data_IF_606016164019
#
_entry.id   IF_606016164019
#
_cell.length_a   1.000
_cell.length_b   1.000
_cell.length_c   1.000
_cell.angle_alpha   90.00
_cell.angle_beta   90.00
_cell.angle_gamma   90.00
#
_symmetry.space_group_name_H-M   'P 1'
#
loop_
_entity.id
_entity.type
_entity.pdbx_description
1 polymer ?
#
# COMPACT_ATOMS: atom_id res chain seq x y z
N UNK A 1 -4.80 -9.45 -24.21
CA UNK A 1 -6.30 -9.95 -24.70
C UNK A 1 -6.75 -8.48 -23.32
N UNK A 2 -7.39 -7.19 -24.55
CA UNK A 2 -7.88 -6.29 -24.33
C UNK A 2 -9.34 -5.89 -23.32
N UNK A 3 -9.48 -5.72 -22.33
CA UNK A 3 -11.12 -6.27 -21.89
C UNK A 3 -11.44 -4.54 -21.37
N UNK A 4 -12.60 -4.68 -21.22
CA UNK A 4 -13.64 -3.30 -21.17
C UNK A 4 -13.62 -3.38 -19.59
N UNK A 5 -13.56 -1.83 -18.99
CA UNK A 5 -14.28 -2.00 -17.40
C UNK A 5 -15.21 -0.84 -17.82
N UNK A 6 -16.27 -1.01 -17.45
CA UNK A 6 -17.69 -0.40 -17.21
C UNK A 6 -17.92 0.47 -15.69
N UNK A 7 -18.64 1.64 -15.45
CA UNK A 7 -18.77 2.25 -14.48
C UNK A 7 -20.45 2.81 -15.09
N UNK A 8 -21.31 2.08 -15.08
CA UNK A 8 -23.02 2.28 -16.02
C UNK A 8 -23.35 3.37 -15.37
N UNK A 9 -23.51 3.77 -13.92
CA UNK A 9 -24.12 4.51 -13.33
C UNK A 9 -23.23 6.25 -13.34
N UNK A 10 -22.23 5.89 -13.62
CA UNK A 10 -21.48 7.14 -14.45
C UNK A 10 -21.21 7.61 -15.47
N UNK A 11 -21.78 6.11 -16.08
CA UNK A 11 -21.71 6.62 -18.05
C UNK A 11 -20.59 6.67 -18.33
N UNK A 12 -19.75 5.68 -17.39
CA UNK A 12 -18.26 5.95 -18.22
C UNK A 12 -17.82 4.43 -18.50
N UNK A 13 -17.13 4.19 -19.78
CA UNK A 13 -17.24 3.11 -20.06
C UNK A 13 -15.39 2.96 -21.08
N UNK A 14 -14.87 2.46 -20.32
CA UNK A 14 -13.17 2.09 -20.83
C UNK A 14 -13.00 1.10 -21.57
N UNK A 15 -12.86 1.22 -23.02
CA UNK A 15 -12.41 0.14 -23.67
C UNK A 15 -10.94 -0.05 -23.80
N UNK A 16 -10.44 -1.38 -23.46
CA UNK A 16 -9.12 -1.82 -23.85
C UNK A 16 -8.52 -1.09 -22.92
N UNK A 17 -8.80 -1.71 -21.64
CA UNK A 17 -7.93 -1.57 -20.15
C UNK A 17 -7.13 -2.43 -20.70
N UNK A 18 -5.46 -2.50 -20.82
CA UNK A 18 -4.25 -3.18 -21.01
C UNK A 18 -3.76 -3.79 -19.87
N UNK A 19 -3.33 -5.17 -19.44
CA UNK A 19 -2.65 -5.49 -18.58
C UNK A 19 -0.91 -5.27 -18.54
N UNK A 20 -1.03 -5.67 -19.82
CA UNK A 20 0.46 -5.33 -20.25
C UNK A 20 0.63 -4.92 -21.48
N UNK A 21 2.14 -4.28 -21.76
CA UNK A 21 2.74 -4.12 -23.17
C UNK A 21 3.76 -4.80 -23.65
N UNK A 22 3.07 -5.44 -24.55
CA UNK A 22 4.38 -6.47 -25.49
C UNK A 22 5.44 -5.61 -25.83
N UNK A 23 6.79 -5.90 -25.58
CA UNK A 23 7.88 -4.82 -26.53
C UNK A 23 9.05 -5.84 -27.06
N UNK A 24 8.51 -6.52 -28.61
CA UNK A 24 9.39 -7.82 -28.68
C UNK A 24 8.37 -8.92 -27.77
N UNK A 25 9.70 -9.58 -27.44
CA UNK A 25 9.32 -10.83 -26.48
C UNK A 25 8.75 -10.28 -25.29
N UNK A 26 9.23 -9.43 -24.51
CA UNK A 26 9.02 -9.13 -22.99
C UNK A 26 7.55 -8.47 -23.14
N UNK A 27 6.84 -9.00 -21.84
CA UNK A 27 5.42 -8.23 -21.72
C UNK A 27 5.90 -7.83 -20.25
N UNK A 28 5.52 -6.38 -20.04
CA UNK A 28 5.64 -5.85 -19.25
C UNK A 28 4.47 -5.32 -18.80
N UNK A 29 4.10 -6.19 -17.44
CA UNK A 29 3.09 -5.83 -16.83
C UNK A 29 2.80 -4.39 -16.47
N UNK A 30 1.51 -3.92 -16.85
CA UNK A 30 0.90 -2.57 -16.26
C UNK A 30 1.21 -2.15 -14.60
N UNK A 31 0.78 -3.24 -13.81
CA UNK A 31 0.88 -3.30 -12.75
C UNK A 31 2.39 -2.86 -12.10
N UNK A 32 3.44 -3.69 -12.63
CA UNK A 32 4.80 -2.92 -12.43
C UNK A 32 4.98 -1.55 -12.95
N UNK A 33 4.39 -0.93 -14.19
CA UNK A 33 4.78 -0.04 -14.16
C UNK A 33 4.37 1.21 -13.22
N UNK A 34 3.04 0.88 -12.38
CA UNK A 34 2.29 1.55 -12.35
C UNK A 34 2.87 1.65 -10.60
N UNK A 35 3.08 0.61 -9.99
CA UNK A 35 4.03 0.16 -9.07
C UNK A 35 5.43 1.64 -9.16
N UNK A 36 5.85 1.33 -9.91
CA UNK A 36 7.60 2.01 -10.15
C UNK A 36 6.79 3.72 -10.30
N UNK A 37 6.31 4.12 -10.60
CA UNK A 37 5.60 5.19 -10.71
C UNK A 37 5.41 5.49 -9.67
N UNK A 38 4.44 4.68 -8.67
CA UNK A 38 4.26 5.34 -7.45
C UNK A 38 5.46 5.51 -6.27
N UNK A 39 6.46 4.09 -6.62
CA UNK A 39 7.90 4.54 -5.51
C UNK A 39 8.55 5.78 -6.09
N UNK A 40 8.73 6.16 -7.73
CA UNK A 40 9.28 7.21 -7.91
C UNK A 40 8.31 8.89 -7.21
N UNK A 41 7.26 8.98 -7.19
CA UNK A 41 6.24 9.73 -6.59
C UNK A 41 6.43 9.97 -5.38
N UNK A 42 6.55 8.78 -4.25
CA UNK A 42 6.30 8.36 -2.82
C UNK A 42 8.02 9.05 -2.79
N UNK A 43 9.48 8.86 -3.42
CA UNK A 43 9.98 9.22 -3.17
C UNK A 43 10.64 10.50 -3.59
N UNK A 44 10.05 11.09 -3.96
CA UNK A 44 9.98 12.49 -4.44
C UNK A 44 8.96 13.43 -3.63
N UNK A 45 8.11 13.02 -3.30
CA UNK A 45 7.51 13.46 -1.96
C UNK A 45 8.29 13.36 -0.53
N UNK A 46 8.82 12.20 -0.48
CA UNK A 46 9.51 12.26 0.85
C UNK A 46 10.95 13.45 0.75
N UNK A 47 11.06 13.45 -0.42
CA UNK A 47 12.58 14.23 -0.66
C UNK A 47 12.17 15.93 -0.69
N UNK A 48 11.05 15.99 -1.35
CA UNK A 48 10.61 17.41 -1.07
C UNK A 48 10.03 17.76 0.95
N UNK A 49 9.64 17.00 1.18
CA UNK A 49 9.56 17.15 2.75
C UNK A 49 10.18 17.30 3.66
N UNK A 50 11.35 16.51 3.29
CA UNK A 50 12.97 16.39 3.65
C UNK A 50 13.38 17.69 3.79
N UNK A 51 13.49 18.53 2.59
CA UNK A 51 14.61 19.28 1.97
C UNK A 51 13.56 20.50 2.87
N UNK A 52 11.88 20.40 3.27
CA UNK A 52 10.68 21.94 3.63
C UNK A 52 10.85 21.41 5.11
N UNK A 53 11.67 20.29 5.73
CA UNK A 53 11.87 20.16 7.10
C UNK A 53 13.66 20.50 7.51
N UNK A 54 14.10 20.73 6.48
CA UNK A 54 15.55 20.73 6.58
C UNK A 54 16.79 19.76 6.63
N UNK A 55 15.95 18.66 6.22
CA UNK A 55 16.42 17.26 6.23
C UNK A 55 17.44 17.53 5.11
N UNK A 56 18.02 16.07 4.71
CA UNK A 56 19.09 16.51 3.45
C UNK A 56 17.90 15.07 2.90
N UNK A 57 17.66 15.31 1.66
CA UNK A 57 16.90 14.62 0.71
C UNK A 57 18.04 13.09 0.14
N UNK A 58 18.76 13.66 -0.02
CA UNK A 58 19.86 12.68 -0.39
C UNK A 58 19.81 11.23 0.37
N UNK A 59 19.66 11.21 1.72
CA UNK A 59 18.63 10.65 2.91
C UNK A 59 18.19 9.69 2.35
N UNK A 60 16.85 10.16 1.90
CA UNK A 60 15.96 9.14 1.29
C UNK A 60 15.96 8.26 -0.34
N UNK A 61 16.58 9.52 -0.42
CA UNK A 61 17.03 8.39 -2.09
C UNK A 61 18.32 7.57 -1.77
N UNK A 62 19.45 7.40 -0.56
CA UNK A 62 19.99 5.84 -0.08
C UNK A 62 18.92 5.25 0.32
N UNK A 63 18.24 5.76 1.19
CA UNK A 63 17.08 4.45 2.35
C UNK A 63 16.05 3.93 1.06
N UNK A 64 15.94 4.82 0.29
CA UNK A 64 15.05 3.90 -0.92
C UNK A 64 15.37 2.51 -1.39
N UNK A 65 16.57 3.40 -2.27
CA UNK A 65 17.62 2.19 -2.65
C UNK A 65 17.61 0.95 -2.13
N UNK A 66 18.25 1.40 -0.85
CA UNK A 66 18.90 0.14 0.06
C UNK A 66 17.70 -0.70 0.37
N UNK A 67 16.52 0.15 0.58
CA UNK A 67 15.03 -0.35 1.36
C UNK A 67 14.32 -1.34 -0.11
N UNK A 68 14.25 -1.00 -1.00
CA UNK A 68 13.93 -1.49 -2.70
C UNK A 68 14.55 -3.04 -2.37
N UNK A 69 16.11 -2.88 -2.58
CA UNK A 69 16.32 -3.94 -2.87
C UNK A 69 16.60 -5.32 -1.57
N UNK A 70 16.40 -4.41 -0.21
CA UNK A 70 16.14 -5.77 0.71
C UNK A 70 14.93 -6.57 0.98
N UNK A 71 13.77 -5.33 0.41
CA UNK A 71 12.42 -5.71 0.65
C UNK A 71 11.88 -6.81 -0.65
N UNK A 72 12.44 -6.71 -1.45
CA UNK A 72 12.76 -8.13 -2.42
C UNK A 72 13.30 -9.46 -2.29
N UNK A 73 14.40 -8.89 -1.77
CA UNK A 73 15.04 -10.10 -0.69
C UNK A 73 14.42 -10.90 0.01
N UNK A 74 13.97 -9.69 0.80
CA UNK A 74 13.12 -10.17 2.66
C UNK A 74 11.48 -10.79 1.77
N UNK A 75 11.03 -10.54 1.13
CA UNK A 75 9.94 -10.65 0.37
C UNK A 75 10.20 -12.27 -0.26
N UNK A 76 11.46 -12.47 -0.92
CA UNK A 76 11.58 -13.89 -1.27
C UNK A 76 11.75 -14.94 -0.29
N UNK A 77 12.86 -14.30 0.65
CA UNK A 77 12.98 -15.22 1.67
C UNK A 77 11.81 -15.56 2.08
N UNK A 78 11.09 -14.96 2.85
CA UNK A 78 9.77 -15.08 3.37
C UNK A 78 9.01 -16.16 2.91
N UNK A 79 8.66 -15.75 1.80
CA UNK A 79 8.28 -17.21 0.68
C UNK A 79 8.69 -17.92 0.15
N UNK A 80 9.90 -18.19 0.43
CA UNK A 80 10.34 -19.77 0.42
C UNK A 80 10.24 -20.29 1.62
N UNK A 81 10.61 -19.30 2.81
CA UNK A 81 10.47 -20.26 4.05
C UNK A 81 8.99 -20.88 4.41
N UNK A 82 7.85 -19.92 3.51
CA UNK A 82 6.74 -20.22 4.02
C UNK A 82 5.87 -21.61 2.85
N UNK A 83 6.74 -21.91 1.87
CA UNK A 83 6.17 -22.78 0.48
C UNK A 83 8.15 -23.36 0.62
N UNK A 84 8.43 -23.78 1.41
CA UNK A 84 9.79 -25.03 1.29
C UNK A 84 9.61 -25.82 0.74
N UNK A 85 7.84 -26.40 0.40
CA UNK A 85 7.59 -27.59 -0.36
C UNK A 85 7.85 -27.59 -1.77
N UNK A 86 8.39 -26.16 -2.29
CA UNK A 86 8.19 -26.09 -3.60
C UNK A 86 9.72 -25.93 -4.27
N UNK A 87 11.07 -25.75 -3.09
CA UNK A 87 11.96 -25.42 -3.31
C UNK A 87 13.09 -26.42 -2.96
N UNK A 88 12.76 -27.52 -1.88
CA UNK A 88 13.52 -28.22 -1.87
C UNK A 88 13.98 -29.27 -2.54
N UNK A 89 13.23 -29.20 -3.39
CA UNK A 89 14.19 -30.33 -4.38
C UNK A 89 14.90 -29.59 -5.85
N UNK A 90 14.23 -28.28 -5.76
CA UNK A 90 15.31 -27.22 -6.48
C UNK A 90 15.93 -26.48 -6.05
N UNK A 91 16.66 -26.13 -5.44
CA UNK A 91 16.99 -24.74 -4.73
C UNK A 91 17.78 -23.76 -5.56
N UNK A 92 18.18 -23.69 -6.89
CA UNK A 92 18.65 -22.81 -8.07
C UNK A 92 17.10 -22.34 -7.97
N UNK A 93 15.91 -22.38 -8.16
CA UNK A 93 14.46 -22.13 -8.01
C UNK A 93 14.40 -20.85 -7.48
N UNK A 94 14.98 -20.99 -6.32
CA UNK A 94 14.97 -19.83 -5.31
C UNK A 94 15.15 -18.45 -5.99
N UNK A 95 16.07 -18.53 -7.07
CA UNK A 95 16.22 -16.92 -7.66
C UNK A 95 15.69 -16.65 -8.48
N UNK A 96 14.71 -17.02 -9.24
CA UNK A 96 13.86 -17.14 -10.01
C UNK A 96 12.65 -16.54 -9.85
N UNK A 97 12.65 -14.75 -9.18
CA UNK A 97 12.06 -13.97 -8.94
C UNK A 97 10.59 -13.60 -10.09
N UNK A 98 11.15 -13.75 -11.45
CA UNK A 98 10.89 -13.70 -12.65
C UNK A 98 9.36 -14.44 -12.90
N UNK A 99 9.11 -15.52 -12.06
CA UNK A 99 8.06 -16.77 -11.93
C UNK A 99 6.96 -16.06 -10.54
N UNK A 100 7.26 -15.17 -9.86
CA UNK A 100 6.63 -14.19 -8.48
C UNK A 100 6.89 -15.13 -7.68
N UNK A 101 6.22 -15.50 -6.60
CA UNK A 101 6.94 -16.43 -5.35
C UNK A 101 7.78 -14.80 -4.73
N UNK A 102 7.07 -13.84 -4.42
CA UNK A 102 7.39 -13.05 -3.57
C UNK A 102 6.25 -12.44 -2.65
N UNK A 103 6.58 -12.25 -1.21
CA UNK A 103 5.37 -12.01 0.12
C UNK A 103 5.49 -10.76 0.57
N UNK A 104 4.32 -10.28 0.50
CA UNK A 104 4.44 -8.65 0.98
C UNK A 104 4.58 -8.57 2.30
N UNK A 105 4.61 -9.44 3.26
CA UNK A 105 5.05 -9.69 4.45
C UNK A 105 6.39 -9.33 4.42
N UNK A 106 7.08 -10.33 3.83
CA UNK A 106 8.51 -10.30 4.14
C UNK A 106 9.29 -8.97 3.95
N UNK A 107 8.31 -8.55 2.47
CA UNK A 107 9.15 -7.00 2.12
C UNK A 107 9.37 -6.06 3.15
N UNK A 108 7.96 -5.78 4.00
CA UNK A 108 7.47 -5.26 5.04
C UNK A 108 8.42 -5.04 5.74
N UNK A 109 8.47 -5.97 6.77
CA UNK A 109 9.73 -6.73 7.87
C UNK A 109 11.03 -6.24 7.36
N UNK A 110 11.43 -6.83 6.11
CA UNK A 110 12.97 -6.25 5.41
C UNK A 110 12.60 -4.70 5.26
N UNK A 111 11.82 -4.10 5.33
CA UNK A 111 11.47 -2.57 4.97
C UNK A 111 12.02 -1.91 6.31
N UNK A 112 11.19 -2.38 7.32
CA UNK A 112 11.47 -1.68 8.72
C UNK A 112 12.54 -1.91 9.64
N UNK A 113 13.52 -3.10 9.31
CA UNK A 113 14.60 -3.29 9.16
C UNK A 113 15.81 -2.88 9.12
N UNK A 114 15.28 -2.18 7.51
CA UNK A 114 16.67 -1.60 6.68
C UNK A 114 16.51 -0.21 7.26
N UNK A 115 15.49 -0.14 7.38
CA UNK A 115 14.79 1.56 8.39
C UNK A 115 15.56 1.53 9.09
N UNK A 116 15.37 0.80 10.33
CA UNK A 116 16.02 0.80 11.35
C UNK A 116 17.52 0.95 11.57
N UNK A 117 18.50 -0.25 10.50
CA UNK A 117 19.59 -0.09 10.39
C UNK A 117 20.16 0.88 10.11
N UNK A 118 19.45 1.17 9.31
CA UNK A 118 19.87 2.40 8.21
C UNK A 118 20.22 3.54 9.06
N UNK A 119 19.17 4.02 9.75
CA UNK A 119 18.90 4.88 10.82
C UNK A 119 20.09 4.77 11.66
N UNK A 120 20.44 3.58 12.53
CA UNK A 120 21.69 3.33 13.09
C UNK A 120 22.94 3.72 12.38
N UNK A 121 23.54 3.64 11.92
CA UNK A 121 24.46 3.71 10.59
C UNK A 121 24.72 4.81 10.41
N UNK A 122 23.65 5.69 10.20
CA UNK A 122 23.96 6.94 9.81
C UNK A 122 23.90 7.59 10.78
N UNK A 123 23.78 7.73 12.03
CA UNK A 123 22.96 8.19 12.99
C UNK A 123 22.18 9.01 13.02
N UNK A 124 20.85 8.71 12.61
CA UNK A 124 19.52 9.51 12.00
C UNK A 124 18.48 9.31 13.36
N UNK A 125 17.57 9.92 13.51
CA UNK A 125 16.69 9.95 14.48
C UNK A 125 15.58 8.82 13.36
N UNK A 126 14.97 7.34 13.73
CA UNK A 126 14.37 6.85 12.96
C UNK A 126 12.82 7.37 13.29
N UNK A 127 12.84 7.48 14.04
CA UNK A 127 10.76 8.42 13.80
C UNK A 127 10.92 9.24 13.13
N UNK A 128 12.18 10.29 12.81
CA UNK A 128 11.82 11.19 12.23
C UNK A 128 12.28 10.51 11.30
N UNK A 129 12.66 9.90 10.58
CA UNK A 129 12.95 9.07 9.05
C UNK A 129 11.62 8.46 8.57
N UNK A 130 11.03 8.08 9.53
CA UNK A 130 10.19 7.18 9.40
C UNK A 130 8.70 8.27 9.22
N UNK A 131 8.17 9.56 10.08
CA UNK A 131 7.39 10.35 9.75
C UNK A 131 7.66 11.13 8.29
N UNK A 132 8.47 11.09 7.52
CA UNK A 132 8.99 11.56 5.94
C UNK A 132 9.11 10.95 5.19
N UNK A 133 9.45 9.51 4.92
CA UNK A 133 9.40 8.20 4.52
C UNK A 133 7.85 7.76 4.32
N UNK A 134 6.75 8.03 5.58
CA UNK A 134 5.82 7.65 5.59
C UNK A 134 5.07 8.43 4.54
N UNK A 135 5.23 9.56 4.56
CA UNK A 135 4.56 10.64 3.33
C UNK A 135 4.76 9.94 2.08
N UNK A 136 5.69 9.44 1.97
CA UNK A 136 5.77 9.03 0.31
C UNK A 136 5.18 7.70 0.31
N UNK A 137 5.30 6.76 1.34
CA UNK A 137 4.44 5.58 0.84
C UNK A 137 3.37 5.37 1.15
N UNK A 138 2.69 6.12 1.73
CA UNK A 138 1.10 6.59 1.80
C UNK A 138 0.69 7.02 0.13
N UNK A 139 1.64 8.22 -0.55
CA UNK A 139 1.71 8.58 -2.07
C UNK A 139 1.41 7.44 -3.03
N UNK A 140 2.71 6.32 -3.03
CA UNK A 140 3.03 5.46 -3.11
C UNK A 140 1.65 4.38 -3.07
N UNK A 141 0.98 4.27 -2.21
CA UNK A 141 -0.32 3.51 -1.99
C UNK A 141 -1.10 4.26 -2.82
N UNK A 142 -1.61 5.09 -3.37
CA UNK A 142 -2.60 5.82 -3.38
C UNK A 142 -2.56 5.72 -4.93
N UNK A 143 -1.16 5.67 -5.71
CA UNK A 143 -0.87 5.21 -7.36
C UNK A 143 -1.34 3.68 -7.01
N UNK A 144 -0.38 3.14 -6.11
CA UNK A 144 -0.35 1.57 -6.56
C UNK A 144 -1.57 0.71 -6.63
N UNK A 145 -2.73 1.62 -6.05
CA UNK A 145 -3.89 0.58 -6.13
C UNK A 145 -4.16 1.07 -7.45
N UNK A 146 -4.13 1.49 -8.76
CA UNK A 146 -4.44 1.71 -9.88
C UNK A 146 -3.83 0.55 -10.58
N UNK A 147 -2.77 -0.05 -10.34
CA UNK A 147 -2.41 -1.16 -10.80
C UNK A 147 -3.50 -2.31 -10.71
N UNK A 148 -4.09 -2.75 -9.05
CA UNK A 148 -4.87 -3.49 -9.15
C UNK A 148 -6.19 -3.26 -9.88
N UNK A 149 -6.68 -1.83 -10.36
CA UNK A 149 -7.59 -1.69 -10.99
C UNK A 149 -7.33 -2.14 -12.71
N UNK A 150 -5.94 -2.03 -13.09
CA UNK A 150 -5.41 -2.51 -14.51
C UNK A 150 -5.13 -4.19 -14.04
N UNK A 151 -5.14 -4.74 -13.31
CA UNK A 151 -5.01 -6.67 -12.94
C UNK A 151 -6.48 -6.87 -12.52
N UNK A 152 -7.51 -6.24 -12.60
CA UNK A 152 -8.56 -6.60 -12.05
C UNK A 152 -9.26 -7.40 -11.14
N UNK A 153 -7.98 -7.15 -9.99
CA UNK A 153 -7.86 -7.43 -8.79
C UNK A 153 -8.42 -6.88 -7.58
N UNK A 154 -8.56 -7.49 -5.91
CA UNK A 154 -8.52 -6.97 -5.27
C UNK A 154 -9.94 -6.07 -5.29
N UNK A 155 -11.12 -6.40 -5.87
CA UNK A 155 -12.63 -5.65 -5.69
C UNK A 155 -13.26 -6.00 -4.50
N UNK A 156 -14.35 -5.91 -4.54
CA UNK A 156 -15.46 -6.44 -3.22
C UNK A 156 -16.45 -7.24 -3.97
N UNK A 157 -17.27 -7.25 -2.83
CA UNK A 157 -18.50 -8.50 -3.46
C UNK A 157 -19.18 -7.43 -4.63
N UNK A 158 -20.79 -7.92 -4.71
CA UNK A 158 -21.96 -7.93 -5.80
C UNK A 158 -21.78 -6.25 -5.09
N UNK A 159 -22.37 -5.37 -6.02
CA UNK A 159 -22.44 -3.92 -5.94
C UNK A 159 -22.95 -3.30 -6.70
N UNK A 160 -24.21 -2.93 -6.76
CA UNK A 160 -24.84 -1.96 -7.69
C UNK A 160 -25.29 -0.74 -7.84
N UNK A 161 -25.00 -0.02 -7.02
CA UNK A 161 -24.65 1.55 -6.75
C UNK A 161 -23.82 2.35 -7.51
N UNK A 162 -23.81 3.50 -7.42
CA UNK A 162 -23.31 5.17 -8.08
C UNK A 162 -22.08 3.93 -8.69
N UNK A 163 -21.14 3.82 -7.81
CA UNK A 163 -19.85 3.18 -8.14
C UNK A 163 -19.32 2.03 -8.69
N UNK A 164 -20.81 1.66 -9.11
CA UNK A 164 -20.44 -0.11 -9.57
C UNK A 164 -20.32 0.28 -10.66
N UNK A 165 -18.37 -1.19 -11.05
CA UNK A 165 -17.53 -0.85 -11.36
C UNK A 165 -17.99 -3.08 -11.97
N UNK A 166 -18.19 -2.78 -13.59
CA UNK A 166 -18.53 -4.06 -14.04
C UNK A 166 -16.97 -4.36 -14.66
N UNK A 167 -17.05 -5.90 -14.79
CA UNK A 167 -16.07 -6.55 -14.81
C UNK A 167 -16.41 -7.78 -15.88
N UNK A 168 -15.27 -8.05 -16.88
CA UNK A 168 -16.27 -9.26 -17.59
C UNK A 168 -15.49 -10.51 -16.48
N UNK A 169 -16.52 -11.82 -16.63
CA UNK A 169 -16.39 -12.81 -16.00
C UNK A 169 -14.82 -13.41 -16.27
N UNK A 170 -14.60 -13.02 -17.45
CA UNK A 170 -13.50 -13.90 -18.13
C UNK A 170 -11.60 -13.28 -18.00
N UNK A 171 -12.11 -11.66 -17.46
CA UNK A 171 -11.21 -11.11 -17.21
C UNK A 171 -10.39 -11.47 -15.86
N UNK A 172 -11.43 -11.91 -14.52
CA UNK A 172 -11.60 -12.37 -13.49
C UNK A 172 -10.75 -13.51 -13.29
N UNK A 173 -10.46 -13.71 -11.92
CA UNK A 173 -9.27 -15.09 -11.50
C UNK A 173 -10.98 -15.67 -11.03
N UNK A 174 -10.57 -16.74 -11.18
CA UNK A 174 -11.71 -17.76 -10.90
C UNK A 174 -11.91 -18.05 -9.32
N UNK A 175 -10.90 -17.57 -8.73
CA UNK A 175 -10.87 -17.70 -7.09
C UNK A 175 -11.51 -17.03 -6.01
N UNK A 176 -11.54 -15.61 -7.31
CA UNK A 176 -12.01 -14.79 -6.50
C UNK A 176 -13.59 -14.29 -7.00
N UNK A 177 -14.52 -15.11 -8.17
CA UNK A 177 -15.31 -15.29 -8.31
C UNK A 177 -16.80 -16.09 -6.99
N UNK A 178 -17.43 -15.33 -6.32
CA UNK A 178 -18.22 -15.69 -5.46
C UNK A 178 -19.52 -16.37 -5.85
N UNK A 179 -20.05 -17.48 -5.51
CA UNK A 179 -21.59 -17.69 -5.88
C UNK A 179 -22.97 -16.20 -6.20
N UNK A 180 -22.41 -15.23 -4.88
CA UNK A 180 -23.12 -13.85 -4.70
C UNK A 180 -23.26 -13.04 -6.54
N UNK A 181 -21.82 -13.17 -7.15
CA UNK A 181 -21.49 -12.58 -8.08
C UNK A 181 -21.64 -13.21 -9.31
N UNK A 182 -22.03 -14.27 -9.26
CA UNK A 182 -22.05 -15.41 -10.27
C UNK A 182 -23.61 -15.34 -10.71
N UNK A 183 -24.21 -15.44 -9.59
CA UNK A 183 -25.95 -14.95 -9.42
C UNK A 183 -26.33 -13.65 -9.57
N UNK A 184 -25.61 -12.40 -10.03
CA UNK A 184 -25.82 -11.29 -10.51
C UNK A 184 -25.15 -10.77 -11.37
N UNK A 185 -24.71 -11.68 -12.67
CA UNK A 185 -23.98 -11.49 -13.72
C UNK A 185 -24.99 -10.75 -15.20
N UNK A 186 -24.85 -9.97 -15.50
CA UNK A 186 -25.25 -8.79 -16.79
C UNK A 186 -24.47 -9.55 -18.43
N UNK A 187 -25.28 -9.59 -19.24
CA UNK A 187 -25.00 -9.77 -20.14
C UNK A 187 -24.75 -8.79 -21.39
N UNK A 188 -23.64 -7.91 -21.27
CA UNK A 188 -23.57 -7.02 -22.39
C UNK A 188 -22.98 -7.03 -23.70
N UNK A 189 -23.63 -7.45 -25.01
CA UNK A 189 -22.74 -7.16 -26.31
C UNK A 189 -22.26 -9.07 -26.37
N UNK A 190 -22.78 -9.82 -25.86
CA UNK A 190 -22.24 -11.39 -25.45
C UNK A 190 -21.14 -11.29 -24.78
N UNK A 191 -20.99 -10.09 -23.77
CA UNK A 191 -20.36 -10.90 -22.27
C UNK A 191 -20.53 -10.61 -21.56
N UNK A 192 -20.55 -11.59 -20.39
CA UNK A 192 -21.17 -11.88 -19.25
C UNK A 192 -20.02 -10.66 -18.13
N UNK A 193 -20.69 -9.82 -17.43
CA UNK A 193 -20.31 -9.43 -16.54
C UNK A 193 -20.99 -9.53 -15.12
N UNK A 194 -19.65 -9.32 -14.08
CA UNK A 194 -20.31 -8.98 -12.66
C UNK A 194 -20.25 -7.36 -12.69
N UNK A 195 -20.46 -7.17 -11.56
CA UNK A 195 -20.70 -6.19 -10.89
C UNK A 195 -20.41 -5.61 -9.41
N UNK A 196 -19.45 -4.70 -9.01
CA UNK A 196 -18.62 -5.27 -8.10
C UNK A 196 -18.18 -3.70 -7.44
N UNK A 197 -17.49 -3.85 -5.95
CA UNK A 197 -17.41 -2.72 -5.58
C UNK A 197 -15.79 -2.70 -6.03
N UNK A 198 -15.61 -1.08 -6.30
CA UNK A 198 -14.27 -0.93 -6.56
C UNK A 198 -13.27 -0.37 -5.47
N UNK A 199 -12.74 -1.00 -4.84
CA UNK A 199 -12.01 -1.05 -3.69
C UNK A 199 -10.75 -0.53 -3.59
N UNK A 200 -10.24 -0.41 -5.23
CA UNK A 200 -8.94 0.27 -5.77
C UNK A 200 -9.08 1.93 -5.25
N UNK A 201 -10.09 2.12 -6.09
CA UNK A 201 -10.88 3.71 -5.70
C UNK A 201 -10.97 4.02 -4.48
N UNK A 202 -11.49 3.50 -3.40
CA UNK A 202 -11.68 3.62 -2.22
C UNK A 202 -10.62 3.42 -1.39
N UNK A 203 -9.68 2.63 -2.01
CA UNK A 203 -8.51 2.73 -0.89
C UNK A 203 -7.37 3.89 -1.50
N UNK A 204 -7.52 4.02 -2.98
CA UNK A 204 -6.72 4.99 -3.29
C UNK A 204 -7.35 6.84 -3.00
N UNK A 205 -8.29 6.63 -3.18
CA UNK A 205 -9.12 7.92 -2.45
C UNK A 205 -9.33 8.23 -0.77
N UNK A 206 -9.37 6.69 -0.21
CA UNK A 206 -9.05 7.42 1.30
C UNK A 206 -7.67 7.76 1.63
N UNK A 207 -6.48 6.62 0.93
CA UNK A 207 -5.18 7.49 1.08
C UNK A 207 -4.62 8.49 0.65
N UNK A 208 -5.29 9.23 -0.59
CA UNK A 208 -4.99 10.78 -0.95
C UNK A 208 -5.51 11.63 0.25
N UNK A 209 -7.11 11.45 0.57
CA UNK A 209 -6.96 12.59 1.67
C UNK A 209 -6.53 12.57 2.82
N UNK A 210 -5.87 11.20 3.25
CA UNK A 210 -5.22 11.24 4.46
C UNK A 210 -3.32 11.80 4.45
N UNK A 211 -3.18 11.37 2.73
CA UNK A 211 -1.95 12.12 2.07
C UNK A 211 -1.80 13.86 2.30
N UNK A 212 -2.45 14.32 2.21
CA UNK A 212 -3.38 15.73 2.04
C UNK A 212 -2.99 16.33 3.22
N UNK A 213 -3.94 15.25 4.31
CA UNK A 213 -4.08 15.91 6.23
C UNK A 213 -2.42 15.75 6.36
N UNK A 214 -1.89 14.41 6.21
CA UNK A 214 -0.59 14.47 7.23
C UNK A 214 0.20 15.28 6.39
N UNK A 215 -0.05 15.59 5.09
CA UNK A 215 0.93 16.85 4.73
C UNK A 215 0.93 17.72 5.11
N UNK A 216 -0.29 18.09 5.26
CA UNK A 216 -1.03 19.93 6.03
C UNK A 216 -0.74 19.88 8.00
N UNK A 217 -0.56 18.63 8.43
CA UNK A 217 -0.19 18.64 9.86
C UNK A 217 1.18 18.10 9.91
N UNK A 218 2.42 17.86 8.78
CA UNK A 218 3.52 17.57 8.87
C UNK A 218 4.24 18.82 10.04
N UNK A 219 4.05 20.04 9.94
CA UNK A 219 4.67 21.23 10.28
C UNK A 219 4.13 21.01 11.58
N UNK A 220 3.07 20.37 11.95
CA UNK A 220 2.63 20.90 13.45
C UNK A 220 2.62 19.92 14.58
N UNK A 221 3.50 18.71 13.82
CA UNK A 221 3.87 17.45 14.69
C UNK A 221 4.83 17.93 15.67
N UNK A 222 4.15 17.08 16.96
CA UNK A 222 4.70 17.41 18.42
C UNK A 222 5.59 16.78 18.93
N UNK A 223 6.10 16.34 18.30
CA UNK A 223 7.31 14.91 18.47
C UNK A 223 7.90 14.13 16.92
N UNK A 224 8.68 13.56 16.80
CA UNK A 224 9.43 13.07 16.00
C UNK A 224 8.38 11.16 16.03
N UNK A 225 8.08 11.16 15.03
CA UNK A 225 7.19 9.63 14.81
C UNK A 225 5.94 10.27 14.66
N UNK A 226 4.78 10.86 15.09
CA UNK A 226 3.96 11.39 15.35
C UNK A 226 3.09 11.12 13.71
N UNK A 227 3.74 12.21 13.08
CA UNK A 227 2.83 11.52 11.23
C UNK A 227 3.06 9.95 10.94
N UNK A 228 3.97 9.58 11.22
CA UNK A 228 3.92 8.11 11.10
C UNK A 228 2.99 7.49 11.84
N UNK A 229 2.56 7.16 13.41
CA UNK A 229 1.63 6.97 14.19
C UNK A 229 -0.08 7.37 13.36
N UNK A 230 0.18 8.47 12.63
CA UNK A 230 -1.18 9.38 12.57
C UNK A 230 -1.21 8.59 10.74
N UNK A 231 -0.48 8.26 10.10
CA UNK A 231 -0.41 7.57 9.21
C UNK A 231 -0.73 6.07 9.33
N UNK A 232 -0.43 5.04 9.96
CA UNK A 232 -0.50 3.67 10.64
C UNK A 232 -2.09 3.82 10.81
N UNK A 233 -2.32 4.90 12.01
CA UNK A 233 -3.63 4.99 12.61
C UNK A 233 -4.82 5.23 11.28
N UNK A 234 -4.40 6.05 10.59
CA UNK A 234 -5.41 6.78 9.47
C UNK A 234 -5.36 5.59 8.31
N UNK A 235 -4.59 4.98 7.88
CA UNK A 235 -4.33 3.84 7.10
C UNK A 235 -5.28 2.57 7.58
N UNK A 236 -4.77 2.09 8.96
CA UNK A 236 -5.62 1.15 9.77
C UNK A 236 -7.31 1.29 9.15
N UNK A 237 -7.57 2.21 9.83
CA UNK A 237 -8.77 2.53 9.57
C UNK A 237 -9.33 2.86 8.37
N UNK A 238 -8.96 2.73 7.19
CA UNK A 238 -9.52 2.96 6.01
C UNK A 238 -9.32 1.23 5.59
N UNK A 239 -8.17 0.62 5.77
CA UNK A 239 -7.78 -0.99 5.67
C UNK A 239 -9.17 -1.36 6.01
N UNK A 240 -9.23 -1.29 8.08
CA UNK A 240 -10.16 -2.02 8.35
C UNK A 240 -11.65 -2.24 7.61
N UNK A 241 -12.17 -1.18 6.81
CA UNK A 241 -13.52 -1.05 6.00
C UNK A 241 -13.78 -1.66 4.77
N UNK A 242 -12.62 -1.43 4.27
CA UNK A 242 -12.15 -1.46 3.04
C UNK A 242 -12.00 -2.73 2.94
N UNK A 243 -11.20 -4.03 3.69
CA UNK A 243 -11.28 -5.20 3.28
C UNK A 243 -12.19 -6.01 3.68
N UNK A 244 -13.03 -5.16 4.46
CA UNK A 244 -14.18 -6.42 4.88
C UNK A 244 -15.34 -6.23 3.53
N UNK A 245 -15.09 -5.38 2.64
CA UNK A 245 -15.78 -5.08 1.38
C UNK A 245 -15.05 -6.48 -0.11
N UNK A 246 -13.76 -6.78 0.63
CA UNK A 246 -13.23 -7.77 -0.72
C UNK A 246 -13.69 -9.15 -0.25
N UNK A 247 -13.26 -9.96 -1.55
CA UNK A 247 -13.84 -11.43 -1.83
C UNK A 247 -12.61 -12.26 -1.65
N UNK A 248 -11.53 -11.47 -1.91
CA UNK A 248 -9.96 -12.64 -2.21
C UNK A 248 -9.02 -12.18 -0.47
N UNK A 249 -9.99 -12.05 0.50
CA UNK A 249 -9.65 -11.92 1.92
C UNK A 249 -8.25 -13.72 2.37
N UNK A 250 -6.98 -12.95 2.85
CA UNK A 250 -6.55 -14.36 3.73
C UNK A 250 -6.90 -14.41 5.12
N UNK A 251 -7.25 -15.12 5.38
CA UNK A 251 -7.96 -16.05 6.17
C UNK A 251 -7.00 -16.11 6.95
N UNK A 252 -6.68 -16.22 8.81
CA UNK A 252 -6.43 -16.65 9.64
C UNK A 252 -7.15 -18.61 10.20
N UNK A 253 -6.06 -19.36 9.59
CA UNK A 253 -6.55 -20.91 10.09
C UNK A 253 -7.47 -20.81 11.77
N UNK A 254 -8.17 -21.17 11.34
CA UNK A 254 -9.08 -21.69 12.47
C UNK A 254 -10.00 -20.67 12.84
N UNK A 255 -9.58 -19.32 12.86
CA UNK A 255 -10.50 -18.58 13.44
C UNK A 255 -11.24 -17.97 12.23
N UNK A 256 -11.34 -18.02 11.36
CA UNK A 256 -12.20 -17.62 9.55
C UNK A 256 -12.01 -15.94 9.77
N UNK A 257 -10.69 -15.07 10.53
CA UNK A 257 -10.64 -13.63 10.69
C UNK A 257 -9.93 -12.68 9.52
N UNK A 258 -9.98 -11.95 8.63
CA UNK A 258 -9.18 -11.36 7.81
C UNK A 258 -8.07 -10.84 8.71
N UNK A 259 -6.63 -11.73 7.78
CA UNK A 259 -5.42 -11.28 8.81
C UNK A 259 -5.23 -9.63 8.66
N UNK A 260 -4.92 -9.05 7.34
CA UNK A 260 -5.57 -7.37 7.03
C UNK A 260 -6.37 -6.84 7.84
N UNK A 261 -7.69 -7.27 8.35
CA UNK A 261 -8.57 -6.23 9.45
C UNK A 261 -8.06 -6.60 11.05
N UNK A 262 -7.71 -7.64 10.78
CA UNK A 262 -6.64 -7.96 12.37
C UNK A 262 -5.01 -6.33 12.19
N UNK A 263 -4.75 -6.78 11.24
CA UNK A 263 -3.58 -6.20 11.59
C UNK A 263 -4.09 -4.59 11.74
N UNK A 264 -4.95 -4.45 10.64
CA UNK A 264 -5.31 -2.70 10.54
C UNK A 264 -5.85 -2.46 11.89
N UNK A 265 -6.79 -3.09 13.21
CA UNK A 265 -7.28 -2.91 13.91
C UNK A 265 -6.10 -2.77 15.45
N UNK A 266 -5.29 -3.55 14.63
CA UNK A 266 -3.93 -3.61 15.92
C UNK A 266 -2.97 -2.04 15.83
N UNK A 267 -3.20 -1.90 14.55
CA UNK A 267 -2.08 -0.73 13.84
C UNK A 267 -3.02 0.69 14.59
N UNK A 268 -4.25 0.40 14.07
CA UNK A 268 -4.90 1.84 15.08
C UNK A 268 -5.26 1.96 15.98
N UNK A 269 -5.23 0.56 17.32
CA UNK A 269 -5.02 0.45 18.65
C UNK A 269 -4.07 1.06 18.92
N UNK A 270 -2.97 0.67 18.63
CA UNK A 270 -1.29 0.85 19.17
C UNK A 270 -0.97 2.12 18.66
N UNK A 271 -1.33 2.82 17.52
CA UNK A 271 -0.97 4.18 17.42
C UNK A 271 -1.58 5.29 17.85
N UNK A 272 -2.69 4.94 18.49
CA UNK A 272 -3.83 5.47 19.32
C UNK A 272 -3.38 5.96 21.18
N UNK A 273 -2.52 4.61 21.14
CA UNK A 273 -2.27 4.69 22.40
C UNK A 273 -0.98 5.40 22.73
N UNK A 274 -0.51 4.75 22.01
CA UNK A 274 0.97 5.28 21.59
C UNK A 274 1.18 6.88 21.49
N UNK A 275 0.04 7.83 20.36
CA UNK A 275 0.03 8.86 20.45
C UNK A 275 -0.63 9.82 21.85
N UNK A 276 -1.70 9.20 22.73
CA UNK A 276 -2.09 9.57 23.71
C UNK A 276 -1.17 9.48 24.90
N UNK A 277 -0.39 8.18 24.83
CA UNK A 277 0.77 8.57 26.25
C UNK A 277 1.73 9.60 26.04
N UNK A 278 2.24 9.77 24.50
CA UNK A 278 3.14 10.73 24.42
C UNK A 278 2.74 12.36 24.69
N UNK A 279 1.63 11.98 24.11
CA UNK A 279 1.08 13.47 24.05
C UNK A 279 0.71 13.86 25.88
N UNK A 280 0.36 12.69 26.51
CA UNK A 280 -0.07 12.82 27.99
C UNK A 280 1.28 13.68 28.90
N UNK A 281 2.09 12.41 28.50
CA UNK A 281 3.73 12.54 29.08
C UNK A 281 4.49 14.48 28.89
N UNK A 282 4.48 14.57 27.83
CA UNK A 282 4.13 16.14 27.38
C UNK A 282 3.70 17.39 27.92
N UNK A 283 2.30 17.04 28.34
CA UNK A 283 1.57 18.09 29.06
C UNK A 283 1.67 17.83 30.36
N UNK A 284 2.13 16.69 31.01
CA UNK A 284 2.23 16.55 32.32
C UNK A 284 3.64 17.15 32.76
N UNK A 285 4.85 17.34 31.66
CA UNK A 285 5.74 17.78 31.77
C UNK A 285 6.16 19.21 31.47
N UNK A 286 4.78 19.89 31.66
CA UNK A 286 4.60 21.23 30.92
C UNK A 286 5.42 22.03 29.57
N UNK A 287 5.64 20.85 29.21
CA UNK A 287 6.28 20.90 27.47
C UNK A 287 5.05 20.85 26.66
N UNK A 288 4.34 21.76 26.67
CA UNK A 288 3.49 22.25 25.43
C UNK A 288 4.49 23.44 24.73
N UNK A 289 5.66 22.80 23.82
CA UNK A 289 5.74 24.23 22.91
C UNK A 289 4.94 24.30 21.56
N UNK A 290 4.17 24.88 22.09
CA UNK A 290 3.71 25.44 20.22
C UNK A 290 4.38 26.41 19.69
N UNK A 291 6.06 25.82 19.79
CA UNK A 291 6.63 26.36 18.70
C UNK A 291 7.07 25.26 17.40
N UNK A 292 7.19 25.06 16.32
CA UNK A 292 7.83 24.51 15.96
C UNK A 292 9.21 24.13 16.01
N UNK A 293 10.01 23.03 15.87
CA UNK A 293 11.45 22.46 16.22
C UNK A 293 12.19 23.76 15.02
N UNK A 294 12.80 24.88 15.61
CA UNK A 294 13.75 25.48 15.60
C UNK A 294 14.58 24.36 14.03
N UNK A 295 14.70 24.88 12.75
CA UNK A 295 15.98 24.60 12.18
C UNK A 295 17.04 25.25 12.72
N UNK A 296 17.82 24.40 13.43
CA UNK A 296 19.34 24.33 13.88
C UNK A 296 20.03 24.90 12.30
N UNK A 297 19.93 26.00 11.46
CA UNK A 297 20.93 26.35 10.48
C UNK A 297 21.85 26.29 11.53
N UNK A 298 22.70 25.20 11.57
CA UNK A 298 24.55 25.76 11.56
C UNK A 298 24.68 26.39 10.51
N UNK A 299 25.67 27.51 10.50
CA UNK A 299 26.47 27.96 9.27
C UNK A 299 27.83 27.65 9.42
#
# INVERSE_FOLDING_TARGET
MDYNINFPHLHIYLQHVIKSISIGSFDIAMYGIIIACGMLAGLGAACYVAKKSGQNPDTYFDLALVAIICSVIGARIYYVVFRWDLYKDDLLSIFNIRQGGLAIYGGVIAAIITTFVFAKVRKLSFPLLCDTAGLGLILGQVIGRWGNFCNREAFGDYYDGLFAMQLPVSAVRTSDLTEKLMSHTTVIDGVEYISVHPTFLYESFWNLCLFILLMLYFKHRRFDGEVFLLYLLGYGIGRFWIESLRTDQLLIPHINYPVSMALAATLVVVSAIWIGIVRYKQMKMGKMVDTPPQSTTKE
#
